data_IF_792437696685
#
_entry.id   IF_792437696685
#
_cell.length_a   1.000
_cell.length_b   1.000
_cell.length_c   1.000
_cell.angle_alpha   90.00
_cell.angle_beta   90.00
_cell.angle_gamma   90.00
#
_symmetry.space_group_name_H-M   'P 1'
#
loop_
_entity.id
_entity.type
_entity.pdbx_description
1 polymer ?
#
# COMPACT_ATOMS: atom_id res chain seq x y z
N UNK A 1 -9.16 -18.80 14.60
CA UNK A 1 -9.85 -19.71 13.66
C UNK A 1 -8.88 -19.92 12.45
N UNK A 2 -8.47 -21.22 12.10
CA UNK A 2 -7.64 -21.43 11.48
C UNK A 2 -7.43 -20.95 9.85
N UNK A 3 -8.44 -21.01 9.19
CA UNK A 3 -9.41 -21.07 8.03
C UNK A 3 -9.86 -18.89 7.61
N UNK A 4 -8.88 -18.58 8.14
CA UNK A 4 -8.98 -17.21 7.46
C UNK A 4 -8.02 -16.84 6.23
N UNK A 5 -7.87 -15.74 5.33
CA UNK A 5 -6.80 -15.48 4.66
C UNK A 5 -6.88 -14.64 3.68
N UNK A 6 -6.14 -14.01 3.03
CA UNK A 6 -6.86 -12.62 1.75
C UNK A 6 -5.85 -13.28 0.89
N UNK A 7 -6.75 -13.51 -0.64
CA UNK A 7 -5.95 -13.94 -1.72
C UNK A 7 -6.14 -12.68 -2.26
N UNK A 8 -4.62 -12.01 -2.70
CA UNK A 8 -4.25 -10.98 -3.35
C UNK A 8 -4.32 -11.25 -5.32
N UNK A 9 -5.13 -10.55 -6.25
CA UNK A 9 -4.82 -10.27 -7.39
C UNK A 9 -3.71 -9.81 -7.52
N UNK A 10 -3.31 -10.01 -8.98
CA UNK A 10 -1.84 -9.64 -8.83
C UNK A 10 -2.22 -7.96 -8.63
N UNK A 11 -0.45 -7.33 -8.15
CA UNK A 11 -0.31 -6.37 -7.43
C UNK A 11 0.67 -5.39 -8.56
N UNK A 12 -0.36 -4.17 -9.19
CA UNK A 12 0.41 -3.52 -9.59
C UNK A 12 0.64 -2.54 -8.56
N UNK A 13 2.42 -2.38 -8.95
CA UNK A 13 2.86 -1.01 -8.65
C UNK A 13 3.61 0.07 -9.15
N UNK A 14 3.09 1.05 -9.32
CA UNK A 14 3.41 2.67 -10.30
C UNK A 14 4.64 3.24 -9.15
N UNK A 15 5.65 3.68 -9.90
CA UNK A 15 6.54 4.82 -9.13
C UNK A 15 6.61 6.03 -9.75
N UNK A 16 6.65 7.23 -8.53
CA UNK A 16 6.15 8.51 -9.30
C UNK A 16 7.83 9.02 -8.74
N UNK A 17 8.21 10.26 -9.61
CA UNK A 17 8.90 11.33 -9.12
C UNK A 17 7.89 12.21 -8.89
N UNK A 18 8.21 12.86 -7.69
CA UNK A 18 7.40 13.90 -7.63
C UNK A 18 8.11 15.06 -8.13
N UNK A 19 7.66 15.79 -9.03
CA UNK A 19 8.32 17.30 -9.41
C UNK A 19 8.02 18.37 -8.97
N UNK A 20 6.60 18.72 -8.66
CA UNK A 20 6.03 19.67 -7.42
C UNK A 20 5.05 19.11 -6.72
N UNK A 21 4.08 19.76 -6.18
CA UNK A 21 2.97 19.14 -5.37
C UNK A 21 1.52 18.30 -6.48
N UNK A 22 1.79 18.96 -7.09
CA UNK A 22 0.68 18.70 -8.06
C UNK A 22 0.98 17.58 -9.63
N UNK A 23 2.11 17.61 -9.77
CA UNK A 23 3.14 16.85 -10.88
C UNK A 23 3.71 15.43 -10.72
N UNK A 24 3.03 14.51 -10.77
CA UNK A 24 3.81 13.01 -10.84
C UNK A 24 4.38 12.50 -11.86
N UNK A 25 5.58 11.82 -11.78
CA UNK A 25 5.92 11.65 -13.53
C UNK A 25 6.73 10.17 -13.23
N UNK A 26 5.61 9.35 -13.83
CA UNK A 26 6.06 7.71 -13.67
C UNK A 26 7.45 7.36 -14.08
N UNK A 27 7.84 6.77 -13.41
CA UNK A 27 9.49 6.45 -13.29
C UNK A 27 9.77 5.16 -13.54
N UNK A 28 8.64 4.20 -13.12
CA UNK A 28 8.95 2.54 -12.88
C UNK A 28 7.51 1.99 -12.92
N UNK A 29 7.34 0.84 -13.22
CA UNK A 29 6.30 -0.31 -12.97
C UNK A 29 6.80 -1.50 -12.74
N UNK A 30 5.97 -1.71 -11.70
CA UNK A 30 6.57 -3.47 -11.49
C UNK A 30 5.58 -4.25 -11.13
N UNK A 31 5.15 -5.77 -11.24
CA UNK A 31 3.95 -6.34 -10.91
C UNK A 31 4.19 -7.31 -10.35
N UNK A 32 3.53 -7.62 -8.78
CA UNK A 32 3.73 -8.81 -7.49
C UNK A 32 2.52 -9.69 -8.34
N UNK A 33 3.28 -11.13 -8.68
CA UNK A 33 1.99 -12.24 -9.09
C UNK A 33 1.08 -12.74 -7.85
N UNK A 34 0.01 -12.43 -8.04
CA UNK A 34 -1.27 -12.81 -7.04
C UNK A 34 -0.91 -14.09 -6.36
N UNK A 35 -1.13 -13.98 -4.71
CA UNK A 35 -0.87 -14.82 -4.10
C UNK A 35 -1.84 -14.82 -3.00
N UNK A 36 -2.02 -15.98 -2.28
CA UNK A 36 -2.30 -16.35 -0.75
C UNK A 36 -2.26 -16.32 0.00
N UNK A 37 -2.31 -14.88 1.26
CA UNK A 37 -1.50 -15.07 2.54
C UNK A 37 -2.80 -15.43 3.64
N UNK A 38 -1.81 -16.55 4.40
CA UNK A 38 -2.99 -17.32 5.26
C UNK A 38 -2.73 -16.32 6.29
N UNK A 39 -3.93 -16.56 7.54
CA UNK A 39 -4.36 -15.78 8.96
C UNK A 39 -3.05 -15.86 9.93
N UNK A 40 -2.56 -14.56 10.29
CA UNK A 40 -1.49 -14.22 10.79
C UNK A 40 -0.34 -14.71 9.88
N UNK A 41 0.15 -14.77 8.61
CA UNK A 41 1.05 -14.95 7.48
C UNK A 41 1.56 -13.41 7.58
N UNK A 42 2.80 -13.25 7.09
CA UNK A 42 3.03 -12.34 6.21
C UNK A 42 4.40 -12.52 5.12
N UNK A 43 3.50 -11.83 3.94
CA UNK A 43 4.36 -11.78 2.48
C UNK A 43 5.53 -11.00 2.67
N UNK A 44 6.90 -11.27 2.64
CA UNK A 44 7.89 -10.29 2.50
C UNK A 44 8.48 -10.22 1.32
N UNK A 45 8.94 -9.54 -0.20
CA UNK A 45 9.60 -9.39 -1.22
C UNK A 45 9.92 -8.32 -1.20
N UNK A 46 11.51 -8.80 -2.09
CA UNK A 46 11.88 -7.75 -2.28
C UNK A 46 12.84 -7.61 -3.81
N UNK A 47 12.60 -6.51 -4.65
CA UNK A 47 13.05 -6.44 -5.57
C UNK A 47 13.14 -5.53 -6.26
N UNK A 48 14.26 -5.22 -7.21
CA UNK A 48 15.29 -3.91 -7.49
C UNK A 48 14.61 -3.51 -8.64
N UNK A 49 14.10 -2.39 -9.27
CA UNK A 49 13.09 -2.14 -10.59
C UNK A 49 14.08 -0.60 -10.52
N UNK A 50 14.07 -0.65 -12.12
CA UNK A 50 15.22 0.43 -12.75
C UNK A 50 13.93 1.88 -13.13
N UNK A 51 14.48 2.84 -12.76
CA UNK A 51 13.69 4.03 -13.18
C UNK A 51 14.27 4.52 -14.54
N UNK A 52 13.03 4.85 -15.07
CA UNK A 52 13.70 5.33 -16.44
C UNK A 52 12.62 6.69 -16.56
N UNK A 53 13.49 7.86 -17.38
CA UNK A 53 13.00 9.12 -18.00
C UNK A 53 13.17 10.29 -16.77
N UNK A 54 13.76 9.32 -15.40
CA UNK A 54 13.91 10.51 -13.88
C UNK A 54 14.99 11.64 -14.39
N UNK A 55 14.80 12.87 -14.51
CA UNK A 55 15.76 14.27 -14.42
C UNK A 55 17.01 13.95 -13.12
N UNK A 56 17.76 13.22 -13.24
CA UNK A 56 18.72 12.79 -12.15
C UNK A 56 20.01 14.03 -12.52
N UNK A 57 19.94 14.73 -13.01
CA UNK A 57 20.78 15.92 -12.57
C UNK A 57 20.55 16.60 -11.72
N UNK A 58 18.91 17.13 -12.17
CA UNK A 58 17.96 18.41 -10.71
C UNK A 58 17.82 17.27 -9.63
N UNK A 59 17.75 15.94 -9.67
CA UNK A 59 17.38 14.97 -8.30
C UNK A 59 18.46 15.16 -7.50
N UNK A 60 19.89 14.98 -8.09
CA UNK A 60 21.36 14.88 -7.24
C UNK A 60 21.26 16.44 -7.16
N UNK A 61 21.05 17.60 -7.75
CA UNK A 61 21.30 19.20 -7.39
C UNK A 61 20.46 19.04 -6.22
N UNK A 62 19.04 19.16 -6.08
CA UNK A 62 18.08 18.97 -5.25
C UNK A 62 18.78 18.36 -4.13
N UNK A 63 19.33 17.11 -3.55
CA UNK A 63 19.79 16.68 -2.26
C UNK A 63 21.40 17.14 -2.30
N UNK A 64 22.06 17.27 -3.27
CA UNK A 64 23.16 18.33 -3.06
C UNK A 64 22.98 19.10 -2.03
N UNK A 65 22.29 20.21 -2.41
CA UNK A 65 22.09 21.27 -1.72
C UNK A 65 20.81 20.88 0.11
N UNK A 66 21.28 20.30 0.37
CA UNK A 66 20.49 19.48 1.56
C UNK A 66 19.28 18.94 1.69
N UNK A 67 18.47 19.54 0.54
CA UNK A 67 17.09 18.88 0.18
C UNK A 67 16.52 17.30 0.11
N UNK A 68 15.60 17.07 -0.13
CA UNK A 68 14.96 15.96 -0.35
C UNK A 68 14.39 15.63 -1.83
N UNK A 69 14.13 14.72 -2.33
CA UNK A 69 13.55 14.42 -3.31
C UNK A 69 12.13 13.64 -3.06
N UNK A 70 10.97 13.40 -3.53
CA UNK A 70 10.00 12.45 -2.89
C UNK A 70 9.61 11.80 -3.61
N UNK A 71 9.73 10.33 -3.95
CA UNK A 71 9.03 9.42 -4.71
C UNK A 71 7.82 9.16 -4.02
N UNK A 72 6.39 8.88 -5.34
CA UNK A 72 5.05 8.49 -4.51
C UNK A 72 5.48 7.08 -5.47
N UNK A 73 4.24 6.10 -4.65
CA UNK A 73 4.45 4.30 -4.99
C UNK A 73 2.93 4.28 -4.61
N UNK A 74 2.42 4.12 -6.10
CA UNK A 74 0.91 3.66 -6.36
C UNK A 74 0.83 2.40 -6.66
N UNK A 75 0.19 1.25 -5.27
CA UNK A 75 -0.31 0.32 -5.39
C UNK A 75 -1.89 0.02 -6.19
N UNK A 76 -2.43 -1.01 -6.98
CA UNK A 76 -3.61 -1.02 -7.20
C UNK A 76 -3.86 -2.57 -7.22
N UNK A 77 -4.06 -3.15 -6.51
CA UNK A 77 -4.90 -4.98 -6.92
C UNK A 77 -6.27 -5.08 -6.47
N UNK A 78 -6.82 -6.55 -6.56
CA UNK A 78 -8.00 -6.58 -6.27
C UNK A 78 -7.94 -8.12 -4.98
N UNK A 79 -8.48 -7.93 -3.74
CA UNK A 79 -8.84 -8.55 -2.81
C UNK A 79 -9.74 -9.63 -3.00
N UNK A 80 -9.68 -10.95 -2.14
CA UNK A 80 -10.93 -11.15 -1.47
C UNK A 80 -10.65 -12.21 -0.01
N UNK A 81 -11.12 -12.31 0.74
CA UNK A 81 -11.31 -12.39 1.91
C UNK A 81 -11.83 -14.29 1.75
N UNK A 82 -10.87 -15.01 2.67
CA UNK A 82 -11.41 -16.37 3.11
C UNK A 82 -11.73 -16.54 4.39
N UNK A 83 -13.41 -16.84 4.28
CA UNK A 83 -14.06 -17.13 5.41
C UNK A 83 -14.35 -18.72 5.43
N UNK A 84 -14.23 -19.30 6.76
CA UNK A 84 -14.25 -20.68 6.83
C UNK A 84 -13.80 -21.42 5.38
N UNK A 85 -14.65 -21.83 5.09
CA UNK A 85 -15.08 -22.49 3.49
C UNK A 85 -15.31 -21.88 1.88
N UNK A 86 -15.87 -20.70 2.45
CA UNK A 86 -15.73 -19.94 1.09
C UNK A 86 -14.89 -18.57 0.92
N UNK A 87 -14.99 -18.04 -0.45
CA UNK A 87 -14.31 -16.24 -0.21
C UNK A 87 -15.53 -15.69 -0.53
N UNK A 88 -15.27 -14.23 -0.70
CA UNK A 88 -15.89 -13.18 -0.38
C UNK A 88 -15.88 -12.58 -1.76
N UNK A 89 -16.85 -11.36 -2.02
CA UNK A 89 -16.47 -11.01 -3.22
C UNK A 89 -14.75 -10.29 -3.66
N UNK A 90 -14.39 -9.85 -4.55
CA UNK A 90 -13.37 -9.38 -5.04
C UNK A 90 -13.60 -7.65 -4.83
N UNK A 91 -12.80 -7.46 -4.01
CA UNK A 91 -13.01 -5.65 -3.74
C UNK A 91 -11.62 -5.26 -4.18
N UNK A 92 -11.66 -3.67 -5.02
CA UNK A 92 -10.35 -3.46 -5.15
C UNK A 92 -9.64 -2.48 -4.26
N UNK A 93 -8.59 -2.40 -4.22
CA UNK A 93 -7.48 -1.77 -3.18
C UNK A 93 -6.77 -0.85 -4.10
N UNK A 94 -7.09 0.30 -3.76
CA UNK A 94 -5.80 1.46 -4.26
C UNK A 94 -5.27 2.22 -2.83
N UNK A 95 -3.89 2.09 -2.99
CA UNK A 95 -3.10 3.12 -2.06
C UNK A 95 -1.61 3.52 -2.31
N UNK A 96 -1.88 4.87 -2.06
CA UNK A 96 -0.57 5.19 -2.45
C UNK A 96 0.36 5.59 -1.10
N UNK A 97 1.74 6.13 -1.26
CA UNK A 97 2.72 6.28 -0.20
C UNK A 97 3.40 7.32 -0.81
N UNK A 98 4.14 8.54 -0.10
CA UNK A 98 5.35 9.23 -0.46
C UNK A 98 6.58 8.24 0.26
N UNK A 99 7.73 8.57 -0.20
CA UNK A 99 9.05 8.32 0.50
C UNK A 99 9.68 9.14 -0.07
N UNK A 100 10.32 10.39 1.13
CA UNK A 100 11.77 11.28 0.99
C UNK A 100 13.01 10.70 1.11
N UNK A 101 13.63 10.78 -0.20
CA UNK A 101 14.96 10.43 0.08
C UNK A 101 15.57 11.37 0.24
N UNK A 102 16.90 11.62 0.53
CA UNK A 102 18.14 12.06 1.04
C UNK A 102 19.23 12.13 -0.18
N UNK A 103 20.55 12.82 0.33
CA UNK A 103 21.94 13.02 -0.86
C UNK A 103 22.63 11.28 -0.66
N UNK A 104 21.62 10.70 0.32
CA UNK A 104 22.83 9.47 0.53
C UNK A 104 22.26 8.63 -0.01
N UNK A 105 21.02 8.95 -0.82
CA UNK A 105 20.03 7.86 -1.81
C UNK A 105 19.16 6.80 -0.46
N UNK A 106 19.15 7.19 0.24
CA UNK A 106 18.51 6.56 1.33
C UNK A 106 16.74 7.53 1.80
N UNK A 107 16.45 6.39 2.25
CA UNK A 107 15.02 7.16 3.15
C UNK A 107 14.74 7.69 4.21
N UNK A 108 14.57 9.23 3.90
CA UNK A 108 14.67 9.85 5.08
C UNK A 108 13.98 9.38 6.70
N UNK A 109 12.82 8.32 5.98
CA UNK A 109 12.19 7.98 7.55
C UNK A 109 13.09 6.48 7.72
N UNK A 110 12.84 6.58 8.85
CA UNK A 110 13.56 5.01 9.60
C UNK A 110 12.27 3.91 9.18
N UNK A 111 11.47 4.18 9.75
CA UNK A 111 10.42 2.91 9.45
C UNK A 111 10.44 2.91 8.12
N UNK A 112 9.54 1.70 8.18
CA UNK A 112 8.58 1.47 6.59
C UNK A 112 7.46 2.18 6.17
N UNK A 113 7.40 3.01 5.36
CA UNK A 113 6.10 3.46 4.61
C UNK A 113 5.00 2.31 4.48
N UNK A 114 4.00 3.12 5.12
CA UNK A 114 2.46 2.60 5.23
C UNK A 114 1.83 3.61 4.19
N UNK A 115 1.44 2.52 2.98
CA UNK A 115 0.44 3.33 1.77
C UNK A 115 -0.80 3.05 2.49
N UNK A 116 -1.43 4.31 1.95
CA UNK A 116 -3.31 4.33 2.65
C UNK A 116 -4.16 4.85 1.66
N UNK A 117 -5.16 4.29 1.68
CA UNK A 117 -6.03 4.92 0.76
C UNK A 117 -6.29 6.08 1.09
N UNK A 118 -6.75 7.06 -0.11
CA UNK A 118 -7.28 8.43 -0.14
C UNK A 118 -8.54 8.68 0.06
N UNK A 119 -9.29 7.23 0.28
CA UNK A 119 -10.57 7.45 0.94
C UNK A 119 -10.80 7.82 2.38
N UNK A 120 -12.16 9.05 2.95
CA UNK A 120 -11.79 9.35 3.94
C UNK A 120 -11.73 8.34 5.00
N UNK A 121 -11.02 8.31 5.81
CA UNK A 121 -10.82 7.27 6.68
C UNK A 121 -12.10 6.89 8.18
N UNK A 122 -13.12 6.24 7.38
CA UNK A 122 -14.36 5.68 7.62
C UNK A 122 -14.19 4.51 9.33
N UNK A 123 -13.72 6.10 9.89
CA UNK A 123 -13.74 5.33 11.53
C UNK A 123 -15.62 4.88 11.85
N UNK A 124 -15.96 3.81 11.38
CA UNK A 124 -16.87 2.93 12.13
C UNK A 124 -16.47 2.52 13.58
N UNK A 125 -16.77 3.13 14.17
CA UNK A 125 -17.65 3.52 16.07
C UNK A 125 -18.33 2.47 15.99
N UNK A 126 -17.96 0.56 15.76
CA UNK A 126 -18.28 -0.30 16.28
C UNK A 126 -18.76 -0.19 17.83
N UNK A 127 -20.16 0.55 17.63
CA UNK A 127 -20.88 0.62 18.81
C UNK A 127 -21.83 -0.63 18.64
N UNK A 128 -21.13 -1.47 19.23
CA UNK A 128 -21.55 -3.22 19.53
C UNK A 128 -22.94 -2.79 20.72
N UNK A 129 -24.02 -2.63 19.95
CA UNK A 129 -25.58 -2.33 20.94
C UNK A 129 -25.44 -4.16 20.92
N UNK A 130 -24.80 -4.76 22.17
CA UNK A 130 -25.74 -5.99 22.52
C UNK A 130 -26.82 -5.67 22.86
N UNK A 131 -28.03 -6.00 22.30
CA UNK A 131 -29.31 -6.22 21.69
C UNK A 131 -29.50 -8.12 22.81
N UNK A 132 -29.40 -8.33 24.06
CA UNK A 132 -29.74 -9.19 24.20
C UNK A 132 -31.45 -9.68 24.44
N UNK A 133 -31.60 -10.12 23.22
CA UNK A 133 -32.96 -10.69 23.07
C UNK A 133 -33.18 -11.97 23.82
N UNK A 134 -33.01 -11.98 25.09
CA UNK A 134 -33.52 -13.09 25.48
C UNK A 134 -34.73 -12.51 26.28
N UNK A 135 -36.24 -13.55 25.10
CA UNK A 135 -37.29 -14.02 25.32
C UNK A 135 -37.11 -15.17 24.40
N UNK A 136 -37.51 -16.80 24.84
CA UNK A 136 -38.91 -17.05 25.65
C UNK A 136 -38.37 -18.55 25.98
N UNK A 137 -39.22 -18.86 27.42
CA UNK A 137 -39.03 -20.28 27.64
C UNK A 137 -38.57 -20.59 29.65
N UNK A 138 -39.61 -20.31 30.13
CA UNK A 138 -40.21 -20.77 31.29
C UNK A 138 -41.13 -19.63 31.80
#
# INVERSE_FOLDING_TARGET
MKDKGVNYANISLTFYYALNNSYNLPVANFTVPGFYQGHEKKAHRRKVVEAVGLPWAAAREAVSNGSTVSFRVGLATRVKYKILVWFTKRQSLVVVGDVAVDGSGEKVKKKGIKLKSGAPDMRCRLVIVFTFLVILLL
#
